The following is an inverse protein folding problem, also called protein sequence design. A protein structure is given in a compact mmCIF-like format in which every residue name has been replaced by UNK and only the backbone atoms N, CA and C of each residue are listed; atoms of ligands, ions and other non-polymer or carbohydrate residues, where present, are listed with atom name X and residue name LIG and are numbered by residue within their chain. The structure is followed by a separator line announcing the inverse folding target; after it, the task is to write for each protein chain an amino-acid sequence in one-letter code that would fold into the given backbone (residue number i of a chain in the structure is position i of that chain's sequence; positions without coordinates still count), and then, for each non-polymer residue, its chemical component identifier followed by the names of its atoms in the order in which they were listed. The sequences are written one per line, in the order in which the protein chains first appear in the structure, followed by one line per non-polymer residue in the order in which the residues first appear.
data_IF_387751769735
#
_entry.id   IF_387751769735
#
_cell.length_a   1.000
_cell.length_b   1.000
_cell.length_c   1.000
_cell.angle_alpha   90.00
_cell.angle_beta   90.00
_cell.angle_gamma   90.00
#
_symmetry.space_group_name_H-M   'P 1'
#
loop_
_entity.id
_entity.type
_entity.pdbx_description
1 polymer ?
#
# COMPACT_ATOMS: atom_id res chain seq x y z
N UNK A 1 8.02 1.39 -16.84
CA UNK A 1 6.78 1.32 -16.49
C UNK A 1 6.07 0.79 -15.11
N UNK A 2 5.24 1.86 -14.23
CA UNK A 2 5.03 1.04 -13.40
C UNK A 2 4.25 -0.45 -13.52
N UNK A 3 4.53 -1.57 -12.82
CA UNK A 3 3.37 -2.73 -12.24
C UNK A 3 2.46 -2.51 -11.82
N UNK A 4 1.40 -3.11 -12.48
CA UNK A 4 0.07 -3.45 -11.78
C UNK A 4 0.20 -4.83 -10.98
N UNK A 5 0.02 -5.38 -9.81
CA UNK A 5 -0.30 -6.56 -8.63
C UNK A 5 -1.30 -6.32 -8.26
N UNK A 6 -2.06 -7.66 -7.90
CA UNK A 6 -3.18 -7.80 -7.63
C UNK A 6 -2.99 -8.41 -6.13
N UNK A 7 -3.26 -7.74 -4.98
CA UNK A 7 -3.29 -7.97 -3.90
C UNK A 7 -3.75 -9.72 -3.61
N UNK A 8 -3.63 -10.16 -3.00
CA UNK A 8 -3.81 -11.78 -2.29
C UNK A 8 -4.04 -12.21 -1.06
N UNK A 9 -3.40 -11.19 -0.02
CA UNK A 9 -3.57 -11.15 1.04
C UNK A 9 -3.29 -10.36 1.92
N UNK A 10 -3.95 -10.04 2.95
CA UNK A 10 -4.10 -8.71 4.28
C UNK A 10 -3.22 -9.38 5.02
N UNK A 11 -1.76 -8.72 5.16
CA UNK A 11 -1.06 -9.39 6.26
C UNK A 11 -0.92 -8.97 7.33
N UNK A 12 -1.00 -7.10 7.80
CA UNK A 12 -0.84 -6.79 9.00
C UNK A 12 -0.77 -5.46 8.79
N UNK A 13 -1.65 -4.50 9.25
CA UNK A 13 -1.07 -3.17 9.55
C UNK A 13 -0.36 -2.93 10.17
N UNK A 14 0.23 -1.57 9.66
CA UNK A 14 1.08 -0.36 10.49
C UNK A 14 0.53 0.72 10.97
N UNK A 15 0.50 0.55 12.54
CA UNK A 15 -0.50 1.36 12.56
C UNK A 15 0.51 2.88 13.23
N UNK A 16 1.36 3.06 13.13
CA UNK A 16 2.09 4.22 12.87
C UNK A 16 1.30 5.44 11.68
N UNK A 17 1.70 6.53 12.42
CA UNK A 17 0.73 7.84 11.71
C UNK A 17 -0.87 7.28 11.62
N UNK A 18 -1.35 8.45 10.62
CA UNK A 18 -2.80 8.97 10.55
C UNK A 18 -3.26 8.43 9.10
N UNK A 19 -2.37 7.18 7.99
CA UNK A 19 -2.88 6.82 7.12
C UNK A 19 -2.81 5.53 7.15
N UNK A 20 -2.47 4.71 8.60
CA UNK A 20 -2.14 3.70 8.72
C UNK A 20 -2.28 2.47 7.47
N UNK A 21 -1.02 2.19 6.92
CA UNK A 21 -0.78 1.30 5.62
C UNK A 21 -0.90 -0.19 6.34
N UNK A 22 -0.29 -0.73 5.17
CA UNK A 22 -0.71 -2.36 5.24
C UNK A 22 0.37 -3.12 4.82
N UNK A 23 1.08 -4.11 5.27
CA UNK A 23 1.81 -5.16 4.53
C UNK A 23 1.04 -6.20 3.72
N UNK A 24 0.90 -6.06 2.63
CA UNK A 24 -0.05 -7.49 1.77
C UNK A 24 0.66 -7.99 0.69
N UNK A 25 0.77 -8.88 0.82
CA UNK A 25 1.03 -10.50 -0.48
C UNK A 25 0.55 -10.41 -1.77
N UNK A 26 0.94 -10.17 -3.05
CA UNK A 26 0.56 -9.75 -4.47
C UNK A 26 0.42 -11.37 -4.76
N UNK A 27 0.15 -11.11 -6.36
CA UNK A 27 -0.13 -12.49 -6.84
C UNK A 27 0.95 -12.72 -7.89
N UNK A 28 2.52 -12.18 -7.43
CA UNK A 28 4.02 -12.28 -7.36
C UNK A 28 4.56 -12.19 -6.76
N UNK A 29 4.16 -13.27 -5.51
CA UNK A 29 4.82 -13.92 -4.09
C UNK A 29 5.77 -13.01 -3.04
N UNK A 30 5.58 -11.25 -4.07
CA UNK A 30 6.22 -10.15 -3.65
C UNK A 30 5.13 -9.64 -1.52
N UNK A 31 5.76 -8.93 -0.89
CA UNK A 31 5.20 -8.27 0.05
C UNK A 31 5.49 -6.61 -0.35
N UNK A 32 4.58 -6.12 0.21
CA UNK A 32 4.22 -4.87 -0.26
C UNK A 32 3.64 -3.70 0.94
N UNK A 33 4.05 -2.54 1.30
CA UNK A 33 3.74 -1.81 2.22
C UNK A 33 2.36 -0.93 0.98
N UNK A 34 1.14 -1.52 1.12
CA UNK A 34 0.04 -0.68 0.57
C UNK A 34 -0.20 0.55 1.40
N UNK A 35 -0.74 1.40 0.30
CA UNK A 35 -1.38 2.83 0.94
C UNK A 35 -2.79 2.95 0.25
N UNK A 36 -3.25 3.03 1.02
CA UNK A 36 -4.76 2.61 0.80
C UNK A 36 -5.18 4.13 0.47
N UNK A 37 -6.29 4.34 -0.55
CA UNK A 37 -6.90 5.28 -1.21
C UNK A 37 -8.03 5.58 -0.55
N UNK A 38 -8.52 5.25 -0.03
CA UNK A 38 -9.56 5.70 1.25
C UNK A 38 -8.98 6.15 2.45
N UNK A 39 -7.81 6.69 2.87
CA UNK A 39 -7.71 6.58 3.78
C UNK A 39 -7.94 8.98 3.87
N UNK A 40 -7.88 9.46 4.87
CA UNK A 40 -8.77 10.52 5.22
C UNK A 40 -7.57 11.58 4.03
N UNK A 41 -5.99 11.73 4.24
CA UNK A 41 -5.64 11.95 3.10
C UNK A 41 -6.17 12.46 1.87
N UNK A 42 -6.67 10.98 1.30
CA UNK A 42 -7.14 11.03 -0.26
C UNK A 42 -6.01 10.95 -1.24
N UNK A 43 -6.71 10.48 -2.38
CA UNK A 43 -5.96 10.37 -3.80
C UNK A 43 -5.14 10.81 -3.84
N UNK A 44 -4.86 12.34 -3.42
CA UNK A 44 -4.06 13.31 -3.70
C UNK A 44 -2.75 12.84 -3.45
N UNK A 45 -2.81 12.16 -1.59
CA UNK A 45 -1.77 12.30 -1.03
C UNK A 45 -0.96 10.73 -1.63
N UNK A 46 -1.75 9.54 -2.11
CA UNK A 46 -1.01 8.91 -3.45
C UNK A 46 -0.49 9.18 -4.26
N UNK A 47 -1.16 10.33 -5.05
CA UNK A 47 -0.27 11.04 -6.26
C UNK A 47 0.78 11.80 -5.74
N UNK A 48 1.28 12.25 -4.27
CA UNK A 48 2.37 12.68 -4.08
C UNK A 48 3.57 11.72 -3.80
N UNK A 49 2.70 10.76 -2.74
CA UNK A 49 4.04 9.56 -2.68
C UNK A 49 4.38 8.68 -4.31
N UNK A 50 3.38 8.81 -5.06
CA UNK A 50 4.04 8.17 -6.67
C UNK A 50 5.53 9.40 -7.33
N UNK A 51 4.75 10.59 -7.40
CA UNK A 51 5.76 11.51 -7.91
C UNK A 51 7.02 11.74 -7.32
N UNK A 52 6.87 11.94 -6.15
CA UNK A 52 8.42 12.36 -5.17
C UNK A 52 8.66 11.04 -4.98
N UNK A 53 7.90 9.69 -5.43
CA UNK A 53 9.05 8.46 -5.41
C UNK A 53 9.71 8.12 -6.59
N UNK A 54 8.70 8.31 -7.77
CA UNK A 54 9.48 8.31 -8.77
C UNK A 54 10.60 9.38 -9.42
N UNK A 55 10.97 10.71 -8.61
CA UNK A 55 11.66 11.12 -9.04
C UNK A 55 12.46 11.33 -7.82
N UNK A 56 12.65 10.22 -7.19
CA UNK A 56 13.74 9.92 -6.09
C UNK A 56 14.30 8.98 -6.69
N UNK A 57 13.70 8.12 -7.35
CA UNK A 57 14.32 6.98 -8.34
C UNK A 57 14.81 7.42 -9.32
N UNK A 58 14.69 8.58 -10.24
CA UNK A 58 15.02 9.17 -11.50
C UNK A 58 16.47 9.63 -11.26
N UNK A 59 16.35 10.40 -9.68
CA UNK A 59 17.82 10.83 -9.18
C UNK A 59 18.57 9.96 -8.28
N UNK A 60 18.40 8.68 -8.51
CA UNK A 60 19.17 7.27 -8.26
C UNK A 60 19.49 7.34 -6.57
N UNK A 61 18.07 7.76 -6.17
CA UNK A 61 17.86 7.95 -4.90
C UNK A 61 18.01 5.58 -4.00
N UNK A 62 17.84 5.68 -3.42
CA UNK A 62 17.75 3.90 -2.51
C UNK A 62 15.84 4.23 -2.55
N UNK A 63 15.09 4.76 -3.22
CA UNK A 63 13.78 4.14 -3.06
C UNK A 63 13.55 2.82 -3.75
N UNK A 64 12.91 2.41 -2.56
CA UNK A 64 11.73 1.30 -2.95
C UNK A 64 10.91 0.57 -4.32
N UNK A 65 10.84 -0.41 -4.57
CA UNK A 65 10.16 -0.14 -6.36
C UNK A 65 8.56 0.50 -5.90
N UNK A 66 7.83 1.11 -6.92
CA UNK A 66 6.64 1.39 -6.72
C UNK A 66 5.42 0.80 -7.51
N UNK A 67 4.72 0.91 -6.78
CA UNK A 67 3.54 -0.68 -8.15
C UNK A 67 2.37 0.14 -7.77
N UNK A 68 1.69 -0.31 -8.58
CA UNK A 68 -0.10 -0.07 -7.96
C UNK A 68 -0.44 -1.44 -8.01
N UNK A 69 -1.69 -1.52 -7.07
CA UNK A 69 -1.85 -2.67 -6.17
C UNK A 69 -3.20 -2.44 -6.13
N UNK A 70 -4.02 -3.53 -7.21
CA UNK A 70 -5.28 -3.57 -6.89
C UNK A 70 -5.82 -4.51 -5.89
N UNK A 71 -6.69 -4.29 -5.21
CA UNK A 71 -7.35 -4.40 -4.08
C UNK A 71 -8.64 -4.91 -3.69
N UNK A 72 -8.63 -6.47 -3.35
CA UNK A 72 -10.29 -7.00 -3.28
C UNK A 72 -10.76 -6.29 -1.87
N UNK A 73 -12.13 -5.27 -1.64
CA UNK A 73 -12.24 -5.41 0.01
C UNK A 73 -12.36 -6.77 0.70
N UNK A 74 -12.72 -7.73 0.16
CA UNK A 74 -12.85 -8.89 0.48
C UNK A 74 -11.50 -9.42 2.09
N UNK A 75 -10.95 -8.93 1.39
CA UNK A 75 -9.20 -9.26 2.36
C UNK A 75 -9.18 -8.70 3.60
N UNK A 76 -10.26 -7.60 4.39
CA UNK A 76 -9.88 -6.97 5.00
C UNK A 76 -11.09 -7.32 5.91
N UNK A 77 -11.74 -8.30 5.37
CA UNK A 77 -12.81 -9.19 6.46
C UNK A 77 -12.45 -9.51 7.70
N UNK A 78 -11.62 -9.96 7.97
CA UNK A 78 -10.52 -10.70 9.19
C UNK A 78 -10.31 -9.36 9.91
N UNK A 79 -10.13 -8.56 9.78
CA UNK A 79 -9.68 -7.57 10.47
C UNK A 79 -10.38 -7.13 11.70
N UNK A 80 -9.78 -7.28 12.79
CA UNK A 80 -10.75 -7.16 14.05
C UNK A 80 -10.98 -5.49 14.01
N UNK A 81 -9.79 -4.29 13.82
CA UNK A 81 -10.58 -3.66 14.36
C UNK A 81 -11.14 -2.54 12.89
N UNK A 82 -12.44 -2.32 13.40
CA UNK A 82 -13.48 -1.41 12.53
C UNK A 82 -13.15 -0.22 11.89
N UNK A 83 -12.13 0.71 12.15
CA UNK A 83 -11.84 1.61 11.49
C UNK A 83 -10.79 0.86 10.67
N UNK A 84 -9.84 0.30 10.43
CA UNK A 84 -9.14 -0.51 9.29
C UNK A 84 -9.62 -0.88 8.51
N UNK A 85 -10.71 -1.66 9.25
CA UNK A 85 -11.38 -2.42 8.29
C UNK A 85 -12.58 -1.66 7.35
N UNK A 86 -12.69 -0.19 8.01
CA UNK A 86 -13.82 0.63 7.01
C UNK A 86 -12.49 1.33 5.91
N UNK A 87 -11.28 1.30 6.15
CA UNK A 87 -10.27 1.69 5.56
C UNK A 87 -10.08 0.75 4.54
N UNK A 88 -10.11 -0.43 4.59
CA UNK A 88 -9.75 -1.41 3.47
C UNK A 88 -10.91 -1.30 2.66
N UNK A 89 -12.26 -1.36 3.03
CA UNK A 89 -13.35 -1.10 2.46
C UNK A 89 -13.68 0.07 1.14
N UNK A 90 -13.21 1.34 1.74
CA UNK A 90 -13.35 2.72 1.33
C UNK A 90 -12.00 2.23 0.12
N UNK A 91 -11.19 1.35 0.33
CA UNK A 91 -9.99 1.53 -0.74
C UNK A 91 -9.67 0.23 -2.19
N UNK A 92 -11.44 0.05 -1.81
CA UNK A 92 -11.43 -1.42 -2.78
C UNK A 92 -11.02 -0.67 -4.20
N UNK A 93 -9.96 -1.53 -5.29
CA UNK A 93 -9.87 -1.38 -6.62
C UNK A 93 -8.40 -0.72 -6.60
N UNK A 94 -7.43 0.47 -6.88
CA UNK A 94 -6.46 0.39 -7.54
C UNK A 94 -5.89 1.40 -6.49
N UNK A 95 -4.90 0.66 -5.81
CA UNK A 95 -4.35 1.77 -4.25
C UNK A 95 -2.11 1.77 -5.18
N UNK A 96 -1.62 2.32 -4.24
CA UNK A 96 -0.43 2.38 -4.45
C UNK A 96 0.05 1.27 -3.20
N UNK A 97 0.86 0.67 -3.91
CA UNK A 97 1.68 0.06 -3.33
C UNK A 97 3.66 0.31 -3.05
N UNK A 98 4.57 0.48 -1.83
CA UNK A 98 6.14 0.01 -2.19
C UNK A 98 6.45 -1.46 -1.79
N UNK A 99 7.57 -1.51 -2.44
CA UNK A 99 7.88 -3.15 -2.27
C UNK A 99 8.36 -3.24 -0.46
N UNK A 100 8.29 -3.73 0.56
CA UNK A 100 8.08 -4.07 1.38
C UNK A 100 10.36 -5.01 1.84
N UNK A 101 11.03 -3.87 2.01
CA UNK A 101 12.49 -4.36 2.98
C UNK A 101 12.20 -5.10 3.87
N UNK A 102 13.12 -6.51 3.87
CA UNK A 102 13.82 -7.01 5.47
C UNK A 102 14.18 -6.55 6.17
N UNK A 103 13.88 -6.28 6.97
CA UNK A 103 14.07 -5.57 8.14
C UNK A 103 13.70 -3.77 8.49
N UNK A 104 12.97 -3.82 7.82
CA UNK A 104 12.02 -2.38 7.92
C UNK A 104 11.59 -1.97 9.22
N UNK A 105 11.49 -3.15 9.64
CA UNK A 105 10.38 -2.66 11.40
C UNK A 105 10.91 -3.42 12.31
N UNK A 106 12.46 -3.77 12.25
CA UNK A 106 13.50 -3.92 13.20
C UNK A 106 13.77 -3.19 14.34
#
# INVERSE_FOLDING_TARGET
MLRTITATRYVTPLREGGSVPAIVEADDDGLYVLKFRGAGQGPKALIAELVAGEIGRALGLPVPEIVLIELDAVLGRSEPDSEIRALIKASDGLNIGLDYLPGALA
#
